data_IF_919571509220
#
_entry.id   IF_919571509220
#
_cell.length_a   1.000
_cell.length_b   1.000
_cell.length_c   1.000
_cell.angle_alpha   90.00
_cell.angle_beta   90.00
_cell.angle_gamma   90.00
#
_symmetry.space_group_name_H-M   'P 1'
#
loop_
_entity.id
_entity.type
_entity.pdbx_description
1 polymer ?
#
# COMPACT_ATOMS: atom_id res chain seq x y z
N UNK A 1 18.93 -44.64 64.93
CA UNK A 1 18.91 -44.01 64.30
C UNK A 1 19.03 -44.45 62.47
N UNK A 2 18.19 -43.71 61.73
CA UNK A 2 18.23 -44.05 60.42
C UNK A 2 16.47 -44.01 60.10
N UNK A 3 16.21 -42.70 59.56
CA UNK A 3 15.13 -42.10 59.36
C UNK A 3 14.84 -40.54 58.30
N UNK A 4 16.41 -40.21 58.59
CA UNK A 4 16.34 -39.06 58.00
C UNK A 4 17.34 -38.47 56.79
N UNK A 5 17.78 -39.42 55.90
CA UNK A 5 18.22 -39.26 55.04
C UNK A 5 17.68 -39.49 53.49
N UNK A 6 16.43 -39.75 53.47
CA UNK A 6 16.29 -40.78 51.97
C UNK A 6 15.34 -39.81 51.12
N UNK A 7 14.72 -38.97 52.01
CA UNK A 7 14.06 -37.78 51.77
C UNK A 7 14.83 -36.11 50.61
N UNK A 8 16.12 -36.06 50.85
CA UNK A 8 16.17 -35.20 49.85
C UNK A 8 16.70 -35.50 48.42
N UNK A 9 17.05 -37.44 48.12
CA UNK A 9 17.63 -37.61 47.18
C UNK A 9 16.31 -38.11 45.82
N UNK A 10 15.35 -38.19 46.40
CA UNK A 10 14.26 -38.50 45.84
C UNK A 10 13.56 -37.39 45.26
N UNK A 11 13.45 -35.95 46.01
CA UNK A 11 13.33 -34.83 45.33
C UNK A 11 14.11 -34.55 44.43
N UNK A 12 15.33 -34.81 44.33
CA UNK A 12 16.40 -34.52 43.27
C UNK A 12 16.11 -35.21 42.12
N UNK A 13 15.61 -36.29 42.05
CA UNK A 13 15.19 -37.08 41.26
C UNK A 13 14.21 -36.43 40.89
N UNK A 14 13.14 -36.29 41.45
CA UNK A 14 11.98 -35.87 40.61
C UNK A 14 12.33 -34.52 39.50
N UNK A 15 12.77 -33.68 40.51
CA UNK A 15 13.09 -32.50 39.77
C UNK A 15 14.34 -32.42 38.53
N UNK A 16 14.59 -33.59 38.06
CA UNK A 16 15.94 -34.07 37.17
C UNK A 16 14.70 -34.64 35.82
N UNK A 17 13.90 -35.16 36.48
CA UNK A 17 13.20 -35.78 35.37
C UNK A 17 12.00 -34.58 34.46
N UNK A 18 11.50 -33.83 35.62
CA UNK A 18 10.81 -32.60 35.09
C UNK A 18 11.82 -31.83 33.86
N UNK A 19 13.27 -31.86 33.92
CA UNK A 19 14.04 -30.56 33.16
C UNK A 19 14.29 -31.71 31.44
N UNK A 20 14.37 -33.04 31.79
CA UNK A 20 14.61 -33.38 30.62
C UNK A 20 13.06 -34.35 29.31
N UNK A 21 12.14 -33.76 30.39
CA UNK A 21 10.54 -33.92 29.67
C UNK A 21 10.32 -32.73 28.88
N UNK A 22 11.31 -31.44 28.80
CA UNK A 22 10.50 -30.00 28.84
C UNK A 22 11.54 -29.61 27.51
N UNK A 23 12.49 -30.28 27.23
CA UNK A 23 13.58 -30.20 26.07
C UNK A 23 12.76 -30.46 24.64
N UNK A 24 12.01 -31.72 24.55
CA UNK A 24 11.38 -32.42 23.31
C UNK A 24 9.90 -31.83 22.57
N UNK A 25 9.31 -30.77 22.62
CA UNK A 25 8.07 -30.34 22.08
C UNK A 25 7.97 -28.88 21.42
N UNK A 26 9.75 -28.86 20.82
CA UNK A 26 9.91 -27.98 19.88
C UNK A 26 10.51 -28.17 18.78
N UNK A 27 9.95 -29.44 18.18
CA UNK A 27 10.43 -29.61 16.72
C UNK A 27 9.10 -29.30 16.37
N UNK A 28 9.28 -27.76 15.69
CA UNK A 28 8.29 -27.34 14.46
C UNK A 28 7.79 -29.06 13.83
N UNK A 29 6.91 -29.40 13.98
CA UNK A 29 6.33 -30.30 12.99
C UNK A 29 6.09 -29.66 11.64
N UNK A 30 6.93 -29.73 10.87
CA UNK A 30 6.55 -28.98 9.33
C UNK A 30 5.13 -29.56 9.15
N UNK A 31 4.15 -28.27 9.43
CA UNK A 31 2.89 -28.74 9.13
C UNK A 31 3.10 -28.61 7.59
N UNK A 32 2.80 -29.96 7.19
CA UNK A 32 2.71 -29.85 5.85
C UNK A 32 1.29 -29.24 5.51
N UNK A 33 1.85 -28.25 5.15
CA UNK A 33 0.57 -27.38 4.26
C UNK A 33 -0.26 -28.42 3.83
N UNK A 34 -1.37 -28.83 4.34
CA UNK A 34 -1.88 -29.52 3.22
C UNK A 34 -2.53 -28.16 2.02
N UNK A 35 -1.97 -28.41 1.73
CA UNK A 35 -2.07 -27.40 0.41
C UNK A 35 -3.81 -27.84 -0.21
N UNK A 36 -4.61 -27.31 0.31
CA UNK A 36 -6.06 -28.16 0.23
C UNK A 36 -6.25 -27.39 -1.36
N UNK A 37 -6.77 -28.17 -1.91
CA UNK A 37 -7.01 -28.16 -3.49
C UNK A 37 -7.89 -26.91 -3.79
N UNK A 38 -7.71 -26.03 -2.60
CA UNK A 38 -8.55 -24.72 -3.54
C UNK A 38 -7.65 -24.15 -4.23
N UNK A 39 -8.14 -24.64 -5.86
CA UNK A 39 -7.99 -23.74 -6.82
C UNK A 39 -8.44 -22.23 -7.03
N UNK A 40 -7.51 -21.25 -6.28
CA UNK A 40 -8.11 -20.25 -6.35
C UNK A 40 -8.15 -20.00 -8.06
N UNK A 41 -9.57 -19.31 -8.43
CA UNK A 41 -9.12 -18.76 -10.26
C UNK A 41 -8.43 -16.77 -10.25
N UNK A 42 -7.74 -16.66 -11.11
CA UNK A 42 -7.22 -15.82 -11.55
C UNK A 42 -7.73 -15.44 -12.83
N UNK A 43 -7.55 -13.79 -12.99
CA UNK A 43 -8.45 -13.18 -14.18
C UNK A 43 -7.03 -12.41 -14.49
N UNK A 44 -6.62 -13.27 -15.73
CA UNK A 44 -6.03 -11.95 -16.73
C UNK A 44 -6.29 -11.15 -17.79
N UNK A 45 -6.17 -10.11 -17.73
CA UNK A 45 -7.33 -9.19 -18.96
C UNK A 45 -6.09 -8.63 -19.34
N UNK A 46 -6.26 -9.23 -20.90
CA UNK A 46 -5.59 -8.50 -21.95
C UNK A 46 -6.33 -7.53 -23.17
N UNK A 47 -6.27 -5.77 -23.16
CA UNK A 47 -7.59 -5.16 -22.69
C UNK A 47 -6.70 -3.86 -24.48
N UNK A 48 -7.06 -4.82 -25.32
CA UNK A 48 -6.27 -3.72 -26.74
C UNK A 48 -7.42 -2.78 -27.12
N UNK A 49 -7.39 -1.25 -26.99
CA UNK A 49 -8.28 0.00 -27.21
C UNK A 49 -7.57 1.17 -28.42
N UNK A 50 -8.45 1.41 -28.92
CA UNK A 50 -8.17 2.55 -29.70
C UNK A 50 -9.26 3.57 -29.87
N UNK A 51 -8.81 4.99 -29.92
CA UNK A 51 -9.21 6.15 -30.19
C UNK A 51 -8.80 7.06 -31.14
N UNK A 52 -9.27 8.39 -31.30
CA UNK A 52 -9.38 9.57 -32.18
C UNK A 52 -8.78 10.34 -31.46
N UNK A 53 -7.27 10.75 -31.74
CA UNK A 53 -6.03 11.62 -31.05
C UNK A 53 -4.73 10.74 -31.18
N UNK A 54 -4.50 11.96 -29.89
CA UNK A 54 -3.21 11.57 -29.29
C UNK A 54 -3.04 10.41 -28.94
N UNK A 55 -2.34 9.16 -28.40
CA UNK A 55 -2.47 7.61 -27.93
C UNK A 55 -3.94 7.23 -28.64
N UNK A 56 -4.04 7.34 -30.14
CA UNK A 56 -4.46 6.32 -31.08
C UNK A 56 -5.25 5.11 -30.33
N UNK A 57 -4.06 4.33 -29.68
CA UNK A 57 -3.99 2.28 -29.52
C UNK A 57 -2.83 2.71 -28.59
N UNK A 58 -3.77 1.34 -27.93
CA UNK A 58 -2.58 1.10 -26.64
C UNK A 58 -3.25 -0.54 -26.37
N UNK A 59 -2.36 -1.10 -25.21
CA UNK A 59 -2.69 -2.26 -25.21
C UNK A 59 -2.50 -2.47 -23.37
N UNK A 60 -3.27 -2.57 -22.10
CA UNK A 60 -3.44 -3.35 -21.38
C UNK A 60 -3.22 -4.21 -20.88
N UNK A 61 -2.17 -5.29 -20.24
CA UNK A 61 -1.77 -6.04 -19.36
C UNK A 61 -2.14 -6.32 -18.08
N UNK A 62 -3.80 -6.68 -17.44
CA UNK A 62 -3.71 -6.84 -15.90
C UNK A 62 -3.83 -8.52 -15.46
N UNK A 63 -3.31 -8.39 -14.06
CA UNK A 63 -3.17 -9.72 -13.44
C UNK A 63 -4.33 -9.47 -12.17
N UNK A 64 -5.34 -10.25 -11.85
CA UNK A 64 -6.51 -9.51 -11.16
C UNK A 64 -6.80 -7.89 -10.85
N UNK A 65 -6.62 -7.05 -11.39
CA UNK A 65 -6.57 -5.68 -11.59
C UNK A 65 -5.62 -5.41 -11.14
N UNK A 66 -4.39 -5.61 -11.31
CA UNK A 66 -3.06 -5.11 -11.45
C UNK A 66 -2.49 -5.24 -12.57
N UNK A 67 -1.70 -3.82 -12.74
CA UNK A 67 -1.20 -3.93 -13.63
C UNK A 67 0.48 -4.26 -14.20
N UNK A 68 0.48 -4.72 -14.82
CA UNK A 68 1.66 -5.63 -15.52
C UNK A 68 2.20 -4.91 -16.37
N UNK A 69 1.95 -4.77 -18.21
CA UNK A 69 2.23 -4.08 -18.88
C UNK A 69 1.37 -3.13 -19.37
N UNK A 70 2.11 -2.12 -20.45
CA UNK A 70 1.61 -1.82 -21.34
C UNK A 70 2.26 -2.51 -22.68
N UNK A 71 1.90 -1.78 -24.02
CA UNK A 71 2.53 -2.18 -25.44
C UNK A 71 2.92 -1.06 -25.91
N UNK A 72 4.35 -1.20 -25.82
CA UNK A 72 5.09 -0.08 -27.29
C UNK A 72 4.57 -0.42 -28.53
N UNK A 73 3.60 0.17 -29.38
CA UNK A 73 3.83 -0.35 -30.70
C UNK A 73 4.63 0.29 -31.75
N UNK A 74 5.37 1.32 -31.31
CA UNK A 74 6.79 1.97 -31.96
C UNK A 74 7.83 0.75 -32.42
N UNK A 75 7.89 0.13 -31.26
CA UNK A 75 9.19 -0.74 -30.71
C UNK A 75 8.73 -2.57 -30.54
N UNK A 76 7.02 -2.59 -31.21
CA UNK A 76 6.89 -4.39 -30.77
C UNK A 76 7.29 -4.87 -29.89
N UNK A 77 7.19 -4.28 -28.14
CA UNK A 77 7.77 -4.54 -26.99
C UNK A 77 6.95 -4.30 -25.72
N UNK A 78 6.71 -4.79 -25.07
CA UNK A 78 5.82 -4.32 -23.79
C UNK A 78 7.04 -4.06 -23.09
N UNK A 79 6.55 -3.01 -22.03
CA UNK A 79 7.14 -1.99 -21.38
C UNK A 79 6.19 -2.61 -19.72
N UNK A 80 6.93 -3.06 -18.56
CA UNK A 80 6.46 -3.42 -17.76
C UNK A 80 6.82 -2.39 -16.71
N UNK A 81 5.51 -2.61 -16.38
CA UNK A 81 4.64 -1.49 -15.15
C UNK A 81 6.04 -1.88 -13.61
N UNK A 82 6.36 -3.00 -13.18
CA UNK A 82 7.75 -2.71 -12.42
C UNK A 82 9.24 -3.76 -12.85
N UNK A 83 9.98 -3.08 -12.28
CA UNK A 83 11.42 -3.82 -12.92
C UNK A 83 11.42 -5.43 -12.90
N UNK A 84 10.51 -5.77 -12.03
CA UNK A 84 11.00 -7.13 -11.74
C UNK A 84 9.99 -8.00 -12.62
N UNK A 85 9.27 -7.47 -13.64
CA UNK A 85 8.58 -8.29 -14.19
C UNK A 85 9.23 -7.87 -15.90
N UNK A 86 10.28 -7.29 -15.92
CA UNK A 86 11.14 -6.66 -17.26
C UNK A 86 11.72 -8.34 -17.80
N UNK A 87 12.22 -9.53 -17.18
CA UNK A 87 11.98 -10.28 -18.15
C UNK A 87 11.08 -11.15 -18.73
N UNK A 88 10.10 -11.42 -18.53
CA UNK A 88 8.62 -10.87 -18.72
C UNK A 88 8.12 -10.61 -20.34
N UNK A 89 8.77 -9.28 -20.50
CA UNK A 89 8.12 -8.62 -20.91
C UNK A 89 9.21 -8.83 -22.95
N UNK A 90 9.93 -9.36 -22.35
CA UNK A 90 10.64 -9.96 -23.88
C UNK A 90 10.00 -10.79 -24.88
N UNK A 91 8.49 -11.58 -24.08
CA UNK A 91 7.92 -12.09 -24.77
C UNK A 91 7.46 -11.92 -26.62
N UNK A 92 7.49 -12.99 -27.37
CA UNK A 92 7.04 -12.08 -28.39
C UNK A 92 5.88 -12.98 -28.89
N UNK A 93 5.76 -14.32 -28.85
CA UNK A 93 4.94 -15.23 -29.08
C UNK A 93 3.95 -15.09 -29.89
N UNK A 94 3.28 -13.31 -29.69
CA UNK A 94 1.83 -12.90 -30.02
C UNK A 94 1.37 -11.80 -30.55
N UNK A 95 2.64 -11.13 -30.81
CA UNK A 95 2.92 -9.83 -31.43
C UNK A 95 2.16 -10.23 -32.55
N UNK A 96 2.36 -11.33 -33.12
CA UNK A 96 1.14 -11.32 -34.72
C UNK A 96 -0.24 -11.48 -34.35
N UNK A 97 -0.56 -11.64 -33.32
CA UNK A 97 -1.95 -11.81 -32.93
C UNK A 97 -2.35 -10.36 -32.66
N UNK A 98 -1.57 -9.70 -31.50
CA UNK A 98 -1.47 -8.25 -31.06
C UNK A 98 -1.63 -7.25 -32.49
N UNK A 99 -0.84 -7.62 -33.47
CA UNK A 99 -1.09 -6.84 -34.66
C UNK A 99 -2.15 -6.75 -35.71
N UNK A 100 -2.64 -8.28 -35.64
CA UNK A 100 -3.99 -8.56 -36.13
C UNK A 100 -5.46 -7.75 -35.31
N UNK A 101 -5.25 -7.77 -33.91
CA UNK A 101 -6.32 -7.47 -33.28
C UNK A 101 -5.99 -5.91 -33.12
N UNK A 102 -5.07 -5.29 -33.01
CA UNK A 102 -4.83 -3.96 -33.11
C UNK A 102 -5.51 -3.38 -34.89
N UNK A 103 -5.10 -4.17 -35.74
CA UNK A 103 -5.67 -3.58 -37.22
C UNK A 103 -7.38 -3.97 -37.34
N UNK A 104 -7.64 -4.82 -36.63
CA UNK A 104 -9.02 -4.99 -36.65
C UNK A 104 -9.88 -4.11 -35.68
N UNK A 105 -9.37 -3.00 -34.78
CA UNK A 105 -9.75 -2.39 -33.66
C UNK A 105 -9.42 -1.01 -34.27
N UNK A 106 -9.05 -0.78 -35.41
CA UNK A 106 -8.56 0.63 -36.09
C UNK A 106 -9.45 0.42 -37.13
N UNK A 107 -9.50 -0.42 -37.47
CA UNK A 107 -10.55 -0.52 -38.90
C UNK A 107 -12.10 -0.49 -38.05
N UNK A 108 -12.70 -1.23 -36.62
CA UNK A 108 -14.24 -1.32 -36.64
C UNK A 108 -14.02 0.30 -35.71
N UNK A 109 -12.95 1.02 -35.45
CA UNK A 109 -13.24 2.23 -35.02
C UNK A 109 -13.27 3.28 -35.47
N UNK A 110 -12.79 3.23 -37.12
CA UNK A 110 -13.32 3.96 -38.14
C UNK A 110 -14.52 4.04 -38.65
N UNK A 111 -14.61 2.57 -38.87
CA UNK A 111 -16.59 2.39 -39.41
C UNK A 111 -17.32 3.03 -38.33
N UNK A 112 -17.07 2.61 -37.10
CA UNK A 112 -18.30 3.16 -35.96
C UNK A 112 -18.32 4.58 -35.91
N UNK A 113 -17.00 5.18 -36.00
CA UNK A 113 -16.91 6.35 -35.78
C UNK A 113 -17.76 7.39 -36.76
N UNK A 114 -17.35 6.55 -38.29
CA UNK A 114 -18.61 7.73 -39.63
C UNK A 114 -19.71 7.39 -39.59
N UNK A 115 -20.30 5.98 -38.72
CA UNK A 115 -21.84 5.59 -38.94
C UNK A 115 -22.43 6.52 -37.32
N UNK A 116 -21.57 6.46 -36.39
CA UNK A 116 -22.10 7.00 -35.14
C UNK A 116 -21.55 8.61 -35.10
N UNK A 117 -21.11 9.36 -35.79
CA UNK A 117 -20.82 11.00 -35.97
C UNK A 117 -22.10 11.49 -35.97
N UNK A 118 -22.14 12.67 -34.99
CA UNK A 118 -23.80 13.08 -35.39
C UNK A 118 -24.90 12.45 -34.37
N UNK A 119 -24.60 11.65 -34.48
CA UNK A 119 -25.88 10.45 -34.18
C UNK A 119 -25.97 10.04 -33.03
N UNK A 120 -25.12 10.08 -32.20
CA UNK A 120 -24.45 9.40 -30.99
C UNK A 120 -23.82 10.20 -30.26
N UNK A 121 -23.99 11.02 -28.66
CA UNK A 121 -22.96 11.36 -28.01
C UNK A 121 -22.00 10.65 -27.73
N UNK A 122 -20.68 11.19 -28.17
CA UNK A 122 -19.47 10.36 -27.35
C UNK A 122 -19.04 9.72 -25.89
N UNK A 123 -18.88 8.45 -25.41
CA UNK A 123 -19.51 8.53 -24.01
C UNK A 123 -18.12 8.95 -23.45
N UNK A 124 -17.94 9.81 -22.54
CA UNK A 124 -16.95 10.59 -21.47
C UNK A 124 -17.13 10.05 -20.08
N UNK A 125 -16.61 9.88 -19.19
CA UNK A 125 -16.37 9.59 -17.73
C UNK A 125 -15.73 11.29 -17.14
N UNK A 126 -15.97 11.55 -15.89
CA UNK A 126 -15.38 12.63 -15.18
C UNK A 126 -14.67 11.80 -14.28
N UNK A 127 -13.31 12.60 -14.48
CA UNK A 127 -12.12 11.75 -13.93
C UNK A 127 -12.65 12.21 -12.58
N UNK A 128 -12.06 10.90 -11.19
CA UNK A 128 -12.15 11.39 -9.80
C UNK A 128 -10.74 10.95 -9.39
N UNK A 129 -10.25 11.84 -8.47
CA UNK A 129 -8.71 12.08 -7.83
C UNK A 129 -8.89 11.87 -6.42
N UNK A 130 -8.24 10.84 -6.23
CA UNK A 130 -7.88 10.74 -4.91
C UNK A 130 -6.02 10.76 -4.75
N UNK A 131 -5.79 11.79 -3.27
CA UNK A 131 -4.77 11.68 -2.92
C UNK A 131 -4.20 11.23 -1.66
N UNK A 132 -3.35 10.39 -1.47
CA UNK A 132 -3.02 9.41 -0.17
C UNK A 132 -1.48 9.03 0.02
N UNK A 133 -0.97 8.84 1.14
CA UNK A 133 0.20 8.54 1.38
C UNK A 133 0.69 7.20 1.31
N UNK A 134 1.34 6.41 0.39
CA UNK A 134 1.92 5.41 0.48
C UNK A 134 2.29 4.25 1.53
N UNK A 135 3.19 5.33 2.81
CA UNK A 135 3.63 4.87 3.82
C UNK A 135 2.58 5.43 4.82
N UNK A 136 2.19 5.17 6.25
CA UNK A 136 1.85 5.82 7.25
C UNK A 136 2.31 7.32 7.29
N UNK A 137 1.61 8.35 7.53
CA UNK A 137 2.54 9.52 7.42
C UNK A 137 2.82 10.16 8.92
N UNK A 138 5.09 9.81 8.85
CA UNK A 138 5.42 10.62 9.63
C UNK A 138 6.30 11.67 9.19
N UNK A 139 5.90 12.82 10.35
CA UNK A 139 6.59 13.82 9.77
C UNK A 139 8.26 14.02 9.73
N UNK A 140 8.95 14.29 8.54
CA UNK A 140 10.84 14.15 8.55
C UNK A 140 11.01 13.25 8.02
N UNK A 141 10.17 12.28 7.69
CA UNK A 141 10.68 11.05 7.11
C UNK A 141 10.45 10.94 5.48
N UNK A 142 10.82 10.54 4.94
CA UNK A 142 10.40 10.47 3.09
C UNK A 142 9.63 9.56 2.87
N UNK A 143 8.72 9.88 2.32
CA UNK A 143 7.10 9.28 1.66
C UNK A 143 6.40 9.82 0.53
N UNK A 144 5.68 8.49 0.00
CA UNK A 144 4.84 9.35 -1.25
C UNK A 144 3.55 9.48 -1.48
N UNK A 145 3.29 10.43 -2.00
CA UNK A 145 1.92 10.50 -2.31
C UNK A 145 1.32 9.88 -3.69
N UNK A 146 0.34 9.33 -3.26
CA UNK A 146 -0.35 8.53 -4.47
C UNK A 146 -1.85 9.81 -5.20
N UNK A 147 -1.62 10.02 -6.55
CA UNK A 147 -3.04 10.37 -6.75
C UNK A 147 -3.04 9.14 -8.02
N UNK A 148 -4.69 9.12 -7.35
CA UNK A 148 -4.82 7.58 -7.66
C UNK A 148 -6.02 8.28 -8.76
N UNK A 149 -6.63 7.71 -9.88
CA UNK A 149 -7.36 8.64 -10.89
C UNK A 149 -8.67 7.70 -11.36
N UNK A 150 -9.92 7.27 -10.76
CA UNK A 150 -11.04 6.45 -11.33
C UNK A 150 -11.71 7.33 -12.59
N UNK A 151 -12.41 6.75 -13.00
CA UNK A 151 -13.81 6.78 -14.25
C UNK A 151 -13.32 7.82 -15.03
N UNK A 152 -12.17 7.60 -15.87
CA UNK A 152 -11.27 8.16 -16.97
C UNK A 152 -11.70 7.29 -18.14
N UNK A 153 -13.01 8.35 -18.94
CA UNK A 153 -12.71 7.94 -20.34
C UNK A 153 -12.89 8.66 -21.37
N UNK A 154 -12.70 9.38 -22.42
CA UNK A 154 -11.25 8.48 -23.04
C UNK A 154 -10.35 8.25 -22.21
N UNK A 155 -9.05 7.46 -22.39
CA UNK A 155 -7.84 7.42 -21.75
C UNK A 155 -6.88 8.87 -22.08
N UNK A 156 -7.01 9.86 -21.91
CA UNK A 156 -6.30 11.42 -22.54
C UNK A 156 -6.48 12.36 -21.53
N UNK A 157 -5.83 11.87 -20.50
CA UNK A 157 -5.44 12.73 -19.05
C UNK A 157 -4.03 13.19 -19.15
N UNK A 158 -4.14 14.06 -18.52
CA UNK A 158 -2.42 14.52 -18.14
C UNK A 158 -2.71 15.25 -16.24
N UNK A 159 -1.96 14.61 -15.11
CA UNK A 159 -1.98 14.62 -13.99
C UNK A 159 -0.59 15.50 -13.82
N UNK A 160 -1.06 16.68 -13.05
CA UNK A 160 -0.24 17.43 -12.49
C UNK A 160 -0.25 17.26 -11.20
N UNK A 161 1.37 17.97 -10.46
CA UNK A 161 1.28 18.04 -8.66
C UNK A 161 1.93 19.78 -8.60
N UNK A 162 1.03 20.40 -7.90
CA UNK A 162 1.48 21.09 -6.80
C UNK A 162 2.09 21.06 -5.21
N UNK A 163 2.61 21.95 -4.94
CA UNK A 163 2.98 22.48 -3.56
C UNK A 163 2.70 23.94 -2.95
N UNK A 164 1.91 23.67 -2.40
CA UNK A 164 1.19 25.25 -2.31
C UNK A 164 1.01 26.17 -3.16
N UNK A 165 0.57 25.50 -3.92
CA UNK A 165 -0.10 25.95 -5.69
C UNK A 165 1.45 26.61 -6.97
N UNK A 166 2.42 25.70 -6.05
CA UNK A 166 3.92 26.02 -6.85
C UNK A 166 3.52 24.60 -7.65
N UNK A 167 4.04 24.46 -9.10
CA UNK A 167 4.21 23.39 -9.88
C UNK A 167 5.48 22.66 -9.20
N UNK A 168 5.43 21.24 -9.19
CA UNK A 168 6.39 19.93 -8.49
C UNK A 168 6.39 19.26 -9.34
N UNK A 169 7.51 18.70 -10.45
CA UNK A 169 7.72 17.32 -10.96
C UNK A 169 7.54 16.02 -10.60
N UNK A 170 6.47 15.37 -11.33
CA UNK A 170 6.06 13.88 -10.26
C UNK A 170 7.71 13.45 -10.23
N UNK A 171 7.55 12.11 -9.21
CA UNK A 171 8.93 10.94 -9.22
C UNK A 171 8.97 9.94 -10.38
N UNK A 172 7.57 9.97 -10.95
CA UNK A 172 7.44 8.48 -12.07
C UNK A 172 6.48 9.47 -12.98
N UNK A 173 6.68 8.79 -14.47
CA UNK A 173 5.27 8.79 -15.36
C UNK A 173 3.86 8.67 -14.83
N UNK A 174 2.90 9.16 -15.62
CA UNK A 174 1.34 8.74 -14.93
C UNK A 174 1.50 7.11 -15.89
N UNK A 175 0.73 6.30 -14.77
CA UNK A 175 0.64 4.91 -15.58
C UNK A 175 -1.36 4.80 -15.57
N UNK A 176 -1.38 4.52 -17.01
CA UNK A 176 -2.45 4.92 -17.32
C UNK A 176 -3.28 2.98 -17.81
N UNK A 177 -4.14 2.55 -16.98
CA UNK A 177 -4.37 0.66 -17.45
C UNK A 177 -5.82 0.93 -17.94
N UNK A 178 -6.30 0.05 -18.43
CA UNK A 178 -7.56 -0.20 -18.61
C UNK A 178 -8.20 -1.20 -17.46
N UNK A 179 -10.07 -1.24 -17.09
CA UNK A 179 -9.94 -2.07 -16.08
C UNK A 179 -11.43 -2.65 -16.60
N UNK A 180 -11.88 -3.57 -15.77
CA UNK A 180 -12.54 -5.01 -16.45
C UNK A 180 -13.83 -4.21 -17.30
N UNK A 181 -14.22 -2.52 -16.02
CA UNK A 181 -15.36 -2.24 -16.61
C UNK A 181 -15.35 -1.57 -18.35
N UNK A 182 -14.62 -1.34 -18.82
CA UNK A 182 -14.28 -0.94 -20.02
C UNK A 182 -14.25 0.83 -19.97
N UNK A 183 -13.69 0.77 -18.48
CA UNK A 183 -13.09 2.16 -18.19
C UNK A 183 -11.26 2.42 -18.06
N UNK A 184 -10.77 3.34 -17.54
CA UNK A 184 -9.46 3.71 -17.43
C UNK A 184 -9.36 4.11 -15.78
N UNK A 185 -8.03 3.70 -15.54
CA UNK A 185 -7.69 4.14 -14.19
C UNK A 185 -6.21 4.79 -14.40
N UNK A 186 -5.96 5.58 -13.42
CA UNK A 186 -3.97 6.15 -13.95
C UNK A 186 -3.59 5.94 -12.44
N UNK A 187 -2.86 6.07 -12.14
CA UNK A 187 -1.77 6.47 -10.88
C UNK A 187 -0.82 7.60 -11.38
N UNK A 188 -0.12 8.41 -10.26
CA UNK A 188 0.74 9.10 -10.51
C UNK A 188 1.44 9.49 -9.29
N UNK A 189 2.54 9.07 -9.35
CA UNK A 189 3.24 9.77 -7.75
C UNK A 189 4.15 11.11 -7.19
N UNK A 190 4.70 11.48 -6.29
CA UNK A 190 5.18 12.55 -5.89
C UNK A 190 6.32 12.12 -4.72
N UNK A 191 7.46 11.97 -4.38
CA UNK A 191 7.91 11.78 -3.42
C UNK A 191 8.24 13.06 -2.68
N UNK A 192 7.68 13.05 -1.69
CA UNK A 192 7.85 14.11 -0.21
C UNK A 192 8.69 13.80 1.02
N UNK A 193 9.02 14.45 1.69
CA UNK A 193 9.54 14.83 2.95
C UNK A 193 8.49 15.51 3.81
N UNK A 194 7.00 15.16 4.74
CA UNK A 194 5.85 15.87 4.77
C UNK A 194 6.32 16.71 6.22
N UNK A 195 5.56 17.99 6.13
CA UNK A 195 5.37 18.88 7.21
C UNK A 195 3.93 18.99 7.82
N UNK A 196 4.16 19.53 8.88
CA UNK A 196 2.71 19.80 9.49
C UNK A 196 2.14 20.94 8.83
N UNK A 197 2.56 21.55 7.89
CA UNK A 197 1.76 22.71 7.32
C UNK A 197 2.00 22.40 5.59
N UNK A 198 2.30 21.39 4.88
CA UNK A 198 1.93 21.13 4.05
C UNK A 198 0.73 20.58 3.32
N UNK A 199 0.42 21.48 2.46
CA UNK A 199 -0.59 21.41 1.17
C UNK A 199 -0.08 20.87 -0.31
N UNK A 200 -0.76 20.03 -0.68
CA UNK A 200 -0.21 19.06 -2.02
C UNK A 200 -1.40 19.44 -3.20
N UNK A 201 -1.20 19.46 -4.16
CA UNK A 201 -2.53 19.12 -4.87
C UNK A 201 -2.06 18.29 -6.34
N UNK A 202 -2.86 17.27 -6.36
CA UNK A 202 -3.42 16.58 -8.02
C UNK A 202 -4.15 16.85 -8.78
N UNK A 203 -3.78 17.70 -9.81
CA UNK A 203 -5.08 18.15 -10.78
C UNK A 203 -4.88 17.14 -12.20
N UNK A 204 -5.75 17.02 -12.55
CA UNK A 204 -6.07 16.18 -13.53
C UNK A 204 -7.11 16.81 -14.66
N UNK A 205 -6.42 16.93 -15.48
CA UNK A 205 -6.92 17.58 -16.83
C UNK A 205 -7.55 16.58 -17.74
N UNK A 206 -8.21 16.29 -18.76
CA UNK A 206 -8.88 15.58 -19.36
C UNK A 206 -8.46 16.40 -21.11
N UNK A 207 -8.48 15.92 -21.67
CA UNK A 207 -8.28 16.75 -23.15
C UNK A 207 -9.25 17.09 -23.59
N UNK A 208 -9.53 18.27 -23.70
CA UNK A 208 -10.39 19.14 -24.55
C UNK A 208 -11.78 19.50 -23.82
N UNK A 209 -11.12 18.87 -22.60
CA UNK A 209 -11.98 19.63 -21.17
C UNK A 209 -11.67 20.99 -20.66
N UNK A 210 -12.98 21.89 -20.23
CA UNK A 210 -12.72 23.18 -20.18
C UNK A 210 -12.45 23.15 -18.25
N UNK A 211 -12.32 22.09 -17.65
CA UNK A 211 -12.33 22.18 -16.14
C UNK A 211 -11.36 20.85 -15.90
N UNK A 212 -10.86 21.00 -15.22
CA UNK A 212 -10.14 19.82 -14.36
C UNK A 212 -10.70 19.32 -12.77
N UNK A 213 -10.21 18.41 -12.40
CA UNK A 213 -10.62 17.57 -11.47
C UNK A 213 -9.11 17.68 -10.63
N UNK A 214 -9.38 18.57 -8.98
CA UNK A 214 -8.44 18.95 -8.29
C UNK A 214 -8.86 18.26 -6.75
N UNK A 215 -7.26 17.27 -6.78
CA UNK A 215 -7.62 16.75 -5.00
C UNK A 215 -6.21 17.32 -4.31
N UNK A 216 -6.74 17.08 -2.94
CA UNK A 216 -6.02 17.85 -2.42
C UNK A 216 -5.41 16.96 -1.15
N UNK A 217 -4.13 17.22 -0.78
CA UNK A 217 -3.73 16.34 0.34
C UNK A 217 -2.96 16.71 1.84
N UNK A 218 -3.43 17.50 2.61
CA UNK A 218 -3.34 17.85 3.81
C UNK A 218 -2.48 16.49 4.96
N UNK A 219 -1.34 17.37 5.71
CA UNK A 219 -1.24 16.06 6.78
C UNK A 219 -2.54 15.51 7.77
N UNK A 220 -2.91 14.70 8.06
CA UNK A 220 -3.67 14.28 8.93
C UNK A 220 -3.27 12.99 9.60
N UNK A 221 -3.40 13.03 11.24
CA UNK A 221 -2.77 12.14 11.82
C UNK A 221 -2.01 11.22 11.82
N UNK A 222 -0.54 12.11 11.79
CA UNK A 222 0.68 11.76 11.86
C UNK A 222 0.72 10.56 13.31
N UNK A 223 1.64 9.43 12.57
CA UNK A 223 2.02 9.12 13.60
C UNK A 223 3.39 9.76 14.24
N UNK A 224 3.52 9.20 16.01
CA UNK A 224 4.14 10.21 16.66
C UNK A 224 5.18 9.66 15.86
N UNK A 225 6.73 10.72 16.34
CA UNK A 225 8.16 9.97 16.35
C UNK A 225 8.49 8.87 17.34
N UNK A 226 8.95 7.60 17.07
CA UNK A 226 9.48 6.99 18.32
C UNK A 226 10.37 7.59 19.41
N UNK A 227 10.60 8.86 19.01
CA UNK A 227 11.52 10.10 19.99
C UNK A 227 10.45 10.14 21.11
N UNK A 228 9.31 11.02 20.44
CA UNK A 228 8.50 11.00 21.39
C UNK A 228 7.80 10.17 22.21
N UNK A 229 7.53 8.82 21.60
CA UNK A 229 6.90 7.22 22.17
C UNK A 229 7.72 7.65 23.67
N UNK A 230 9.19 7.39 23.27
CA UNK A 230 10.31 6.80 24.08
C UNK A 230 10.37 8.09 25.47
N UNK A 231 10.32 8.81 25.23
CA UNK A 231 10.41 10.47 26.35
C UNK A 231 8.82 9.90 27.23
N UNK A 232 7.94 9.86 26.69
CA UNK A 232 6.68 9.75 27.11
C UNK A 232 6.28 8.56 27.73
N UNK A 233 6.88 7.20 27.37
CA UNK A 233 7.16 6.33 28.43
C UNK A 233 8.17 6.22 29.59
N UNK A 234 9.23 6.98 29.34
CA UNK A 234 10.51 7.02 29.81
C UNK A 234 9.67 8.44 31.42
N UNK A 235 8.81 9.08 31.03
CA UNK A 235 8.11 10.02 31.84
C UNK A 235 6.96 9.29 32.71
N UNK A 236 6.41 8.56 31.81
CA UNK A 236 5.48 7.53 32.74
C UNK A 236 5.99 6.38 34.03
N UNK A 237 7.20 6.30 33.21
CA UNK A 237 8.16 4.91 34.05
C UNK A 237 8.59 5.67 35.06
N UNK A 238 9.07 6.92 35.04
CA UNK A 238 9.87 7.97 36.34
C UNK A 238 8.79 8.28 37.36
N UNK A 239 7.93 8.59 36.50
CA UNK A 239 6.75 8.75 37.49
C UNK A 239 6.06 7.90 38.40
N UNK A 240 5.78 6.87 38.03
CA UNK A 240 5.34 5.60 38.57
C UNK A 240 6.32 5.05 39.50
N UNK A 241 8.32 5.20 39.60
CA UNK A 241 8.45 4.82 40.60
C UNK A 241 8.57 5.87 41.64
N UNK A 242 8.57 7.05 41.23
CA UNK A 242 8.33 8.35 42.28
C UNK A 242 7.10 8.08 42.73
N UNK A 243 6.38 7.48 42.25
CA UNK A 243 4.55 7.30 43.36
C UNK A 243 4.70 6.08 44.01
N UNK A 244 5.88 4.97 43.37
CA UNK A 244 6.49 3.53 44.33
C UNK A 244 7.04 4.08 46.05
N UNK A 245 7.77 5.00 45.19
CA UNK A 245 8.69 5.68 46.76
C UNK A 245 7.69 6.33 47.59
N UNK A 246 7.31 7.54 47.32
CA UNK A 246 5.91 8.41 48.22
C UNK A 246 5.06 7.20 48.90
N UNK A 247 4.34 6.47 48.17
CA UNK A 247 3.37 5.51 48.58
C UNK A 247 4.09 4.52 49.63
N UNK A 248 5.32 4.03 49.63
CA UNK A 248 5.79 2.75 50.59
C UNK A 248 6.22 4.27 51.55
N UNK A 249 6.82 5.03 51.32
CA UNK A 249 7.07 6.04 52.39
C UNK A 249 5.69 6.65 53.65
N UNK A 250 4.37 7.37 52.62
CA UNK A 250 3.60 7.55 53.59
C UNK A 250 3.06 6.11 54.71
N UNK A 251 2.92 5.03 53.85
CA UNK A 251 2.46 3.63 54.65
C UNK A 251 3.19 3.67 55.91
N UNK A 252 5.12 3.66 55.80
CA UNK A 252 5.50 3.16 57.18
C UNK A 252 5.47 4.92 58.09
N UNK A 253 5.11 6.28 57.32
CA UNK A 253 4.86 7.03 58.25
C UNK A 253 3.32 6.62 59.21
N UNK A 254 2.24 6.18 58.49
CA UNK A 254 1.17 5.78 58.85
C UNK A 254 1.02 4.39 59.51
N UNK A 255 1.98 3.69 59.53
CA UNK A 255 1.98 2.37 60.99
C UNK A 255 2.97 2.41 61.84
N UNK A 256 3.40 3.86 62.41
CA UNK A 256 4.45 4.07 63.47
C UNK A 256 3.31 3.86 64.32
N UNK A 257 3.46 3.03 65.10
CA UNK A 257 2.66 2.54 66.40
C UNK A 257 2.05 3.78 67.20
N UNK A 258 1.08 4.19 67.31
CA UNK A 258 1.29 4.68 68.89
C UNK A 258 1.31 3.83 70.21
N UNK A 259 3.48 4.49 70.66
CA UNK A 259 3.66 4.36 71.94
C UNK A 259 2.63 5.14 72.57
N UNK A 260 1.99 4.22 73.43
CA UNK A 260 1.19 4.57 74.15
C UNK A 260 2.25 4.98 75.38
N UNK A 261 2.12 5.90 75.84
CA UNK A 261 3.13 6.66 76.89
C UNK A 261 2.74 5.95 78.50
N UNK A 262 3.42 5.56 79.46
CA UNK A 262 3.53 4.93 80.27
C UNK A 262 1.98 5.60 81.66
N UNK A 263 1.59 4.93 81.98
CA UNK A 263 1.38 4.79 83.23
C UNK A 263 0.89 3.34 84.06
#
# INVERSE_FOLDING_TARGET
>A
MGLEQNLGVTLLLLKLQSSLLLSLFWEATPVLAVFGNNLQNYTFSHILFCQNGESSLGLSENFNGDYLFSFDFSKNSRVPRLPEFAAWATDKRDIKTIDADKNLCQELQHQLSRLCKGRIPEARGNPVAEVFTLEPLEFGKPNTLVCFVSNVFPPRITVTWQHEGVSVESSSPTFLSATDGLDFQAFSYLNITPTSTDIFSCTVTQEGDLFSTIAFWVPQNPIPSALLENILCGIAFGLGIVGIIVGASLIIYFQKPCVNGAD
#
